data_IF_531789003913
#
_entry.id   IF_531789003913
#
_cell.length_a   1.000
_cell.length_b   1.000
_cell.length_c   1.000
_cell.angle_alpha   90.00
_cell.angle_beta   90.00
_cell.angle_gamma   90.00
#
_symmetry.space_group_name_H-M   'P 1'
#
loop_
_entity.id
_entity.type
_entity.pdbx_description
1 polymer ?
#
# COMPACT_ATOMS: atom_id res chain seq x y z
N UNK A 1 -5.59 6.01 16.19
CA UNK A 1 -6.00 5.73 14.77
C UNK A 1 -5.51 5.41 13.89
N UNK A 2 -4.15 4.62 14.25
CA UNK A 2 -3.78 3.85 13.39
C UNK A 2 -4.18 2.58 12.78
N UNK A 3 -5.36 2.03 14.02
CA UNK A 3 -6.24 0.81 13.61
C UNK A 3 -7.19 0.94 11.85
N UNK A 4 -7.59 2.85 11.83
CA UNK A 4 -7.97 3.36 11.26
C UNK A 4 -7.14 3.63 9.82
N UNK A 5 -6.01 4.01 9.80
CA UNK A 5 -4.78 3.81 8.85
C UNK A 5 -4.25 2.51 7.95
N UNK A 6 -4.54 1.30 9.17
CA UNK A 6 -4.49 0.12 8.16
C UNK A 6 -5.55 -0.01 7.76
N UNK A 7 -6.55 -0.10 7.87
CA UNK A 7 -7.59 -0.40 7.69
C UNK A 7 -8.23 0.15 6.43
N UNK A 8 -7.41 1.55 6.09
CA UNK A 8 -7.33 1.91 4.43
C UNK A 8 -6.59 1.89 3.69
N UNK A 9 -5.08 2.07 4.33
CA UNK A 9 -4.43 0.69 3.94
C UNK A 9 -4.50 -0.82 2.93
N UNK A 10 -5.41 -1.40 3.61
CA UNK A 10 -5.45 -2.98 3.37
C UNK A 10 -7.00 -2.68 2.45
N UNK A 11 -7.62 -1.46 2.79
CA UNK A 11 -8.75 -1.62 1.57
C UNK A 11 -8.29 -1.21 0.55
N UNK A 12 -7.18 0.22 0.38
CA UNK A 12 -6.11 0.17 -0.64
C UNK A 12 -5.91 -0.53 -1.76
N UNK A 13 -5.29 -1.59 -0.35
CA UNK A 13 -4.39 -2.62 -1.40
C UNK A 13 -5.04 -3.75 -2.16
N UNK A 14 -6.63 -4.09 -1.36
CA UNK A 14 -7.47 -4.73 -2.14
C UNK A 14 -8.18 -4.13 -3.23
N UNK A 15 -8.37 -2.81 -3.43
CA UNK A 15 -9.13 -1.92 -4.34
C UNK A 15 -7.89 -1.85 -5.53
N UNK A 16 -6.43 -1.63 -5.91
CA UNK A 16 -5.51 -1.59 -6.96
C UNK A 16 -5.45 -2.83 -7.60
N UNK A 17 -5.46 -4.17 -7.25
CA UNK A 17 -5.33 -4.56 -8.37
C UNK A 17 -6.85 -5.16 -8.94
N UNK A 18 -7.86 -4.74 -8.28
CA UNK A 18 -9.24 -4.52 -9.08
C UNK A 18 -9.48 -3.48 -10.42
N UNK A 19 -9.14 -2.55 -9.99
CA UNK A 19 -8.76 -1.17 -10.30
C UNK A 19 -7.72 -1.86 -12.28
N UNK A 20 -6.35 -2.47 -11.84
CA UNK A 20 -6.06 -3.22 -12.27
C UNK A 20 -6.10 -3.85 -13.49
N UNK A 21 -7.09 -4.47 -13.43
CA UNK A 21 -7.46 -5.36 -13.71
C UNK A 21 -8.63 -4.59 -15.25
N UNK A 22 -9.13 -3.69 -14.41
CA UNK A 22 -10.19 -2.84 -15.50
C UNK A 22 -9.26 -1.73 -16.65
N UNK A 23 -8.36 -0.93 -16.04
CA UNK A 23 -7.34 -0.44 -16.48
C UNK A 23 -6.19 -0.75 -17.70
N UNK A 24 -5.78 -1.85 -17.17
CA UNK A 24 -4.87 -2.79 -18.10
C UNK A 24 -3.52 -1.73 -17.24
N UNK A 25 -3.26 -0.88 -16.37
CA UNK A 25 -2.32 0.06 -15.73
C UNK A 25 -1.76 -1.30 -15.00
N UNK A 26 -0.59 -1.33 -14.90
CA UNK A 26 0.15 -1.93 -13.62
C UNK A 26 -0.45 -2.11 -11.87
N UNK A 27 -0.45 -3.14 -11.29
CA UNK A 27 -0.69 -3.10 -9.75
C UNK A 27 -0.02 -1.97 -9.28
N UNK A 28 0.74 -2.14 -9.16
CA UNK A 28 2.08 -1.53 -8.40
C UNK A 28 2.13 -0.09 -8.43
N UNK A 29 1.72 0.54 -9.99
CA UNK A 29 1.77 1.76 -10.15
C UNK A 29 0.45 2.48 -9.40
N UNK A 30 -0.83 1.60 -9.52
CA UNK A 30 -1.60 2.15 -8.62
C UNK A 30 -1.83 2.09 -6.98
N UNK A 31 -1.20 1.02 -6.22
CA UNK A 31 -0.98 0.65 -5.35
C UNK A 31 -0.01 2.12 -5.01
N UNK A 32 1.22 2.42 -5.53
CA UNK A 32 1.90 4.06 -5.03
C UNK A 32 1.09 4.90 -5.48
N UNK A 33 0.23 5.25 -6.60
CA UNK A 33 -1.08 6.72 -7.01
C UNK A 33 -1.86 6.66 -5.74
N UNK A 34 -2.61 5.29 -5.33
CA UNK A 34 -3.57 5.35 -3.87
C UNK A 34 -2.55 6.10 -2.96
N UNK A 35 -1.12 5.19 -2.87
CA UNK A 35 -1.09 5.73 -1.61
C UNK A 35 -0.46 7.55 -1.81
N UNK A 36 -0.30 7.89 -2.68
CA UNK A 36 0.35 9.42 -2.68
C UNK A 36 -1.37 9.75 -2.62
N UNK A 37 -2.18 9.41 -3.64
CA UNK A 37 -3.58 10.42 -3.26
C UNK A 37 -3.93 10.37 -1.57
N UNK A 38 -4.05 9.28 -1.08
CA UNK A 38 -4.90 8.45 0.46
C UNK A 38 -3.61 9.21 1.55
N UNK A 39 -2.26 9.46 0.85
CA UNK A 39 -1.32 9.74 2.44
C UNK A 39 -1.31 11.21 2.51
N UNK A 40 -0.24 11.12 3.37
CA UNK A 40 -0.23 13.15 4.02
C UNK A 40 0.10 13.77 3.08
N UNK A 41 0.76 13.47 1.22
CA UNK A 41 1.10 14.54 0.33
C UNK A 41 -0.44 15.52 -0.06
N UNK A 42 -1.82 14.62 -0.17
CA UNK A 42 -2.75 15.25 -1.14
C UNK A 42 -3.67 15.14 0.04
N UNK A 43 -4.47 14.26 0.78
CA UNK A 43 -6.15 14.21 1.28
C UNK A 43 -5.46 14.17 2.51
N UNK A 44 -4.15 13.65 3.82
CA UNK A 44 -4.05 13.69 4.94
C UNK A 44 -4.44 12.64 5.49
N UNK A 45 -4.97 11.67 4.98
CA UNK A 45 -6.03 10.18 5.70
C UNK A 45 -5.15 9.11 5.82
N UNK A 46 -3.99 8.97 5.79
CA UNK A 46 -3.58 7.60 6.10
C UNK A 46 -1.87 8.63 6.79
N UNK A 47 -2.21 8.18 8.08
CA UNK A 47 -0.32 8.88 8.63
C UNK A 47 0.25 7.18 9.08
N UNK A 48 1.82 7.60 8.56
CA UNK A 48 2.22 6.17 8.44
C UNK A 48 3.87 6.71 9.23
N UNK A 49 3.48 7.11 10.51
CA UNK A 49 4.21 7.67 11.94
C UNK A 49 4.04 6.32 12.71
N UNK A 50 3.45 5.04 12.91
CA UNK A 50 3.17 4.21 13.29
C UNK A 50 4.01 2.93 13.82
N UNK A 51 4.51 2.55 14.82
CA UNK A 51 5.30 1.04 14.58
C UNK A 51 4.45 -0.04 13.80
N UNK A 52 3.30 -0.35 13.53
CA UNK A 52 2.57 -0.80 12.78
C UNK A 52 2.49 -0.95 10.92
N UNK A 53 3.05 0.55 10.67
CA UNK A 53 3.27 0.52 9.76
C UNK A 53 4.36 0.68 8.74
N UNK A 54 5.30 1.23 9.79
CA UNK A 54 6.73 0.66 9.72
C UNK A 54 6.93 -0.58 9.37
N UNK A 55 6.86 -1.24 10.64
CA UNK A 55 6.83 -2.88 10.19
C UNK A 55 5.97 -3.60 8.66
N UNK A 56 4.82 -2.92 8.74
CA UNK A 56 4.72 -3.37 7.55
C UNK A 56 5.23 -3.39 6.57
N UNK A 57 6.00 -1.88 6.09
CA UNK A 57 6.65 -1.59 5.07
C UNK A 57 8.07 -2.19 5.34
N UNK A 58 8.52 -2.35 6.34
CA UNK A 58 10.23 -3.47 6.26
C UNK A 58 9.53 -4.94 5.84
N UNK A 59 8.60 -5.72 6.31
CA UNK A 59 8.14 -6.88 6.45
C UNK A 59 7.59 -7.48 4.86
N UNK A 60 7.10 -6.51 4.19
CA UNK A 60 6.37 -6.08 2.58
C UNK A 60 7.67 -6.10 1.62
N UNK A 61 8.60 -5.36 2.11
CA UNK A 61 9.76 -5.14 1.38
C UNK A 61 10.29 -6.54 1.60
N UNK A 62 10.82 -6.91 2.43
CA UNK A 62 11.53 -7.96 2.56
C UNK A 62 11.01 -9.14 2.09
N UNK A 63 9.89 -9.29 2.27
CA UNK A 63 8.93 -10.45 1.22
C UNK A 63 8.76 -10.23 0.15
N UNK A 64 8.63 -9.01 -0.28
CA UNK A 64 8.70 -9.06 -1.85
C UNK A 64 9.95 -9.70 -2.50
N UNK A 65 11.40 -9.02 -1.78
CA UNK A 65 12.63 -9.42 -2.41
C UNK A 65 13.00 -10.61 -2.23
N UNK A 66 12.38 -11.79 -0.97
CA UNK A 66 12.77 -12.90 -0.58
C UNK A 66 11.60 -14.02 -1.70
N UNK A 67 10.75 -13.35 -1.90
CA UNK A 67 9.75 -14.07 -3.53
C UNK A 67 10.45 -13.67 -4.66
N UNK A 68 11.25 -13.00 -4.61
CA UNK A 68 11.71 -12.66 -6.51
C UNK A 68 13.25 -13.16 -6.15
N UNK A 69 13.46 -13.37 -5.10
CA UNK A 69 14.70 -14.58 -4.41
C UNK A 69 14.60 -16.41 -5.00
N UNK A 70 13.31 -16.14 -4.88
CA UNK A 70 12.93 -17.98 -5.08
C UNK A 70 12.29 -18.48 -6.38
N UNK A 71 11.66 -17.26 -7.07
CA UNK A 71 11.57 -17.38 -8.48
C UNK A 71 12.83 -17.63 -9.56
#
# INVERSE_FOLDING_TARGET
MELLTLALVGLLALIAPLISRLTEVPCVVLEIALGIVFGQSVLGLIAVEGPWTTFLFDFGLIYLLFMAGLE
#
